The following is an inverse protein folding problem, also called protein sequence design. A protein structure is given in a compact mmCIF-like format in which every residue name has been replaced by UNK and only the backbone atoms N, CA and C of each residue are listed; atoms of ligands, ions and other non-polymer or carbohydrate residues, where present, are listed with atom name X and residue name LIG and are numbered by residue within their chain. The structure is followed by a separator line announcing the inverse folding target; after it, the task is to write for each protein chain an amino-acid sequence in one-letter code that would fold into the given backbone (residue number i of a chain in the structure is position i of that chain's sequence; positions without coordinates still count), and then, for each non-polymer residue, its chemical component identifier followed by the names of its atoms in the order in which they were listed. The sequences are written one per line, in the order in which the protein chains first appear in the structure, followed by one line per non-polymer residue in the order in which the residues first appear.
data_IF_082738330857
#
_entry.id   IF_082738330857
#
_cell.length_a   1.000
_cell.length_b   1.000
_cell.length_c   1.000
_cell.angle_alpha   90.00
_cell.angle_beta   90.00
_cell.angle_gamma   90.00
#
_symmetry.space_group_name_H-M   'P 1'
#
loop_
_entity.id
_entity.type
_entity.pdbx_description
1 polymer ?
#
# COMPACT_ATOMS: atom_id res chain seq x y z
N UNK A 1 -8.49 -24.08 27.26
CA UNK A 1 -7.63 -22.75 27.32
C UNK A 1 -7.32 -22.41 26.33
N UNK A 2 -7.76 -21.04 26.22
CA UNK A 2 -7.42 -19.81 25.17
C UNK A 2 -6.08 -19.26 25.44
N UNK A 3 -5.18 -19.12 24.48
CA UNK A 3 -3.72 -18.88 25.02
C UNK A 3 -3.87 -17.47 24.58
N UNK A 4 -2.70 -16.85 25.89
CA UNK A 4 -2.99 -15.24 26.23
C UNK A 4 -2.71 -14.74 25.03
N UNK A 5 -3.38 -13.34 24.54
CA UNK A 5 -3.04 -12.87 23.24
C UNK A 5 -2.30 -12.25 23.77
N UNK A 6 -0.64 -12.41 23.31
CA UNK A 6 0.33 -11.20 23.44
C UNK A 6 0.03 -9.84 22.36
N UNK A 7 -0.70 -9.25 22.91
CA UNK A 7 -0.41 -7.57 22.33
C UNK A 7 0.72 -7.22 21.80
N UNK A 8 1.11 -7.14 20.96
CA UNK A 8 2.99 -6.67 20.01
C UNK A 8 2.37 -4.73 20.71
N UNK A 9 3.43 -4.61 21.83
CA UNK A 9 3.71 -2.95 22.21
C UNK A 9 3.89 -2.49 20.71
N UNK A 10 4.42 -2.80 19.72
CA UNK A 10 4.66 -2.17 18.67
C UNK A 10 3.17 -1.43 17.94
N UNK A 11 2.29 -2.27 18.41
CA UNK A 11 0.45 -1.81 17.80
C UNK A 11 0.26 -1.07 18.35
N UNK A 12 0.94 -0.26 19.68
CA UNK A 12 0.27 0.81 20.06
C UNK A 12 -0.47 2.02 19.80
N UNK A 13 -1.94 2.30 20.30
CA UNK A 13 -2.02 4.02 19.78
C UNK A 13 -1.50 4.95 19.68
N UNK A 14 -0.51 4.91 20.53
CA UNK A 14 1.22 5.84 20.84
C UNK A 14 1.40 6.18 19.34
N UNK A 15 1.50 4.82 18.69
CA UNK A 15 2.37 5.03 17.25
C UNK A 15 1.60 5.51 15.92
N UNK A 16 0.60 5.10 16.39
CA UNK A 16 -0.60 5.83 14.82
C UNK A 16 -0.62 7.23 15.05
N UNK A 17 -0.70 7.54 16.60
CA UNK A 17 -0.82 9.11 16.85
C UNK A 17 0.11 9.99 16.47
N UNK A 18 1.64 9.42 16.93
CA UNK A 18 2.50 9.96 16.46
C UNK A 18 2.68 9.81 14.62
N UNK A 19 2.37 8.67 14.39
CA UNK A 19 2.06 8.72 12.97
C UNK A 19 1.44 9.74 12.00
N UNK A 20 0.07 9.93 12.48
CA UNK A 20 -0.09 10.64 11.78
C UNK A 20 -0.44 12.10 12.08
N UNK A 21 0.30 12.59 13.23
CA UNK A 21 1.13 14.24 13.48
C UNK A 21 2.04 14.23 12.58
N UNK A 22 2.86 13.36 12.54
CA UNK A 22 4.36 13.58 11.60
C UNK A 22 3.70 13.89 10.17
N UNK A 23 2.71 13.06 9.90
CA UNK A 23 2.03 13.57 8.71
C UNK A 23 1.15 14.30 8.29
N UNK A 24 0.65 15.22 9.11
CA UNK A 24 -0.49 16.42 9.23
C UNK A 24 0.88 17.78 9.38
N UNK A 25 1.98 17.46 10.23
CA UNK A 25 3.54 18.39 9.89
C UNK A 25 4.10 18.42 8.88
N UNK A 26 3.99 17.38 8.12
CA UNK A 26 4.36 17.65 6.81
C UNK A 26 3.44 18.10 5.48
N UNK A 27 2.67 17.86 5.63
CA UNK A 27 1.15 18.40 5.20
C UNK A 27 1.26 20.45 5.50
N UNK A 28 1.24 20.39 6.43
CA UNK A 28 1.41 21.83 6.73
C UNK A 28 2.78 22.89 6.45
N UNK A 29 4.05 21.59 6.30
CA UNK A 29 5.03 22.57 5.53
C UNK A 29 5.06 22.99 3.75
N UNK A 30 3.79 22.35 3.44
CA UNK A 30 4.00 22.57 1.85
C UNK A 30 2.27 23.34 1.88
N UNK A 31 1.55 23.76 3.09
CA UNK A 31 0.53 24.75 2.79
C UNK A 31 -0.92 23.95 2.12
N UNK A 32 -0.51 22.58 1.99
CA UNK A 32 -1.71 21.68 1.83
C UNK A 32 -3.32 22.55 1.77
N UNK A 33 -4.11 22.58 0.69
CA UNK A 33 -5.35 22.77 0.98
C UNK A 33 -6.15 21.39 0.53
N UNK A 34 -6.66 20.88 1.06
CA UNK A 34 -7.72 19.90 0.92
C UNK A 34 -9.46 20.24 0.27
N UNK A 35 -9.78 19.81 -1.10
CA UNK A 35 -11.30 20.30 -1.61
C UNK A 35 -11.90 18.69 -1.30
N UNK A 36 -12.75 18.83 -0.04
CA UNK A 36 -13.88 17.50 0.03
C UNK A 36 -14.68 17.45 -0.64
N UNK A 37 -15.33 18.14 -1.91
CA UNK A 37 -15.93 18.19 -2.95
C UNK A 37 -15.14 17.07 -4.20
N UNK A 38 -14.11 17.25 -4.56
CA UNK A 38 -13.35 16.90 -5.63
C UNK A 38 -12.33 15.46 -5.15
N UNK A 39 -12.21 15.91 -3.88
CA UNK A 39 -10.97 14.93 -3.29
C UNK A 39 -9.35 15.58 -3.44
N UNK A 40 -9.55 16.53 -3.98
CA UNK A 40 -7.82 16.89 -4.47
C UNK A 40 -7.31 17.74 -3.66
N UNK A 41 -5.96 17.62 -3.38
CA UNK A 41 -5.09 18.43 -2.77
C UNK A 41 -4.42 19.15 -3.59
N UNK A 42 -4.22 20.74 -3.03
CA UNK A 42 -3.52 21.57 -3.75
C UNK A 42 -2.24 22.02 -2.96
N UNK A 43 -1.24 22.22 -3.38
CA UNK A 43 -0.14 23.52 -2.60
C UNK A 43 -0.42 24.76 -2.89
N UNK A 44 -0.59 25.42 -2.15
CA UNK A 44 -1.27 26.72 -2.27
C UNK A 44 -0.01 27.89 -2.61
N UNK A 45 1.10 27.51 -2.36
CA UNK A 45 2.37 28.43 -2.09
C UNK A 45 2.61 28.44 -3.86
N UNK A 46 3.06 27.31 -4.52
CA UNK A 46 3.22 26.79 -5.41
C UNK A 46 2.38 26.20 -6.56
N UNK A 47 1.05 26.23 -6.27
CA UNK A 47 0.04 25.85 -7.11
C UNK A 47 0.14 24.93 -7.94
N UNK A 48 0.72 23.57 -7.07
CA UNK A 48 0.59 22.49 -7.50
C UNK A 48 0.18 21.40 -6.83
N UNK A 49 -0.60 20.53 -7.53
CA UNK A 49 -1.04 19.04 -6.77
C UNK A 49 -0.32 18.21 -6.30
N UNK A 50 -1.10 18.08 -5.01
CA UNK A 50 -0.36 17.31 -4.13
C UNK A 50 -0.76 15.83 -4.36
N UNK A 51 -0.17 14.69 -4.89
CA UNK A 51 -0.93 13.03 -4.85
C UNK A 51 -0.33 12.04 -3.46
N UNK A 52 -1.56 11.63 -2.98
CA UNK A 52 -1.10 10.56 -1.93
C UNK A 52 -0.84 9.02 -2.39
N UNK A 53 0.19 8.21 -2.07
CA UNK A 53 0.27 7.14 -2.85
C UNK A 53 0.21 6.20 -1.29
N UNK A 54 -0.30 5.16 -1.41
CA UNK A 54 0.07 3.67 -0.73
C UNK A 54 0.90 3.01 -1.67
N UNK A 55 2.55 2.64 -1.15
CA UNK A 55 3.27 1.79 -1.55
C UNK A 55 3.61 1.03 -0.88
N UNK A 56 3.68 -0.53 -1.62
CA UNK A 56 3.86 -2.12 -0.43
C UNK A 56 4.36 -2.48 -1.80
N UNK A 57 5.17 -3.70 -1.30
CA UNK A 57 5.32 -4.87 -1.96
C UNK A 57 4.70 -6.27 -2.24
N UNK A 58 4.13 -6.75 -2.65
CA UNK A 58 3.42 -8.41 -2.66
C UNK A 58 3.93 -9.25 -3.29
N UNK A 59 3.97 -10.79 -2.78
CA UNK A 59 4.40 -11.93 -3.31
C UNK A 59 2.90 -12.61 -3.53
N UNK A 60 2.77 -13.10 -5.05
CA UNK A 60 1.87 -14.00 -5.11
C UNK A 60 2.24 -15.13 -5.58
N UNK A 61 2.19 -16.33 -5.08
CA UNK A 61 2.19 -18.17 -5.23
C UNK A 61 0.85 -18.44 -6.60
N UNK A 62 1.42 -18.89 -6.82
CA UNK A 62 0.30 -19.66 -8.04
C UNK A 62 -0.60 -20.69 -7.33
N UNK A 63 0.13 -21.70 -6.52
CA UNK A 63 -0.47 -22.77 -5.60
C UNK A 63 -1.28 -21.83 -4.41
N UNK A 64 -2.38 -21.39 -4.61
CA UNK A 64 -3.00 -21.03 -3.53
C UNK A 64 -3.53 -21.03 -2.63
N UNK A 65 -3.95 -20.53 -1.67
CA UNK A 65 -4.19 -20.50 -0.43
C UNK A 65 -5.76 -20.94 -0.40
N UNK A 66 -5.48 -22.78 -0.01
CA UNK A 66 -7.19 -23.44 0.27
C UNK A 66 -8.56 -22.81 0.42
N UNK A 67 -8.88 -22.38 -0.36
CA UNK A 67 -10.39 -22.00 0.30
C UNK A 67 -10.90 -22.95 1.01
N UNK A 68 -11.74 -22.55 2.17
CA UNK A 68 -12.13 -23.87 3.15
C UNK A 68 -13.35 -23.88 2.74
N UNK A 69 -13.79 -24.73 2.11
CA UNK A 69 -15.49 -25.24 2.08
C UNK A 69 -15.70 -25.66 2.90
N UNK A 70 -16.90 -25.96 3.08
CA UNK A 70 -17.75 -26.25 3.77
C UNK A 70 -18.36 -27.69 2.74
N UNK A 71 -17.87 -29.06 3.17
CA UNK A 71 -18.27 -30.10 2.07
C UNK A 71 -18.67 -31.40 2.89
N UNK A 72 -19.96 -32.10 2.56
CA UNK A 72 -20.22 -33.00 3.13
C UNK A 72 -18.88 -34.45 2.97
N UNK A 73 -18.25 -34.13 1.91
CA UNK A 73 -17.34 -35.17 1.64
C UNK A 73 -16.18 -34.00 1.50
N UNK A 74 -14.74 -35.03 1.72
CA UNK A 74 -13.76 -34.53 1.21
C UNK A 74 -13.41 -33.51 0.17
N UNK A 75 -13.23 -32.69 -0.32
CA UNK A 75 -13.34 -32.43 -1.80
C UNK A 75 -11.39 -32.28 -2.03
N UNK A 76 -11.30 -33.12 -3.28
CA UNK A 76 -10.30 -33.28 -3.84
C UNK A 76 -10.27 -32.08 -4.69
N UNK A 77 -8.97 -31.37 -4.73
CA UNK A 77 -8.28 -30.72 -5.36
C UNK A 77 -6.97 -31.40 -6.43
N UNK A 78 -7.37 -31.40 -7.54
CA UNK A 78 -6.30 -31.41 -8.26
C UNK A 78 -5.34 -29.93 -8.61
N UNK A 79 -4.08 -30.27 -7.93
CA UNK A 79 -3.31 -29.04 -8.01
C UNK A 79 -1.89 -29.49 -8.94
N UNK A 80 -1.76 -28.26 -9.66
CA UNK A 80 -0.33 -28.37 -10.26
C UNK A 80 0.70 -27.94 -9.19
N UNK A 81 1.96 -29.39 -8.88
CA UNK A 81 2.90 -29.33 -7.86
C UNK A 81 4.08 -28.47 -8.01
N UNK A 82 3.76 -27.86 -9.00
CA UNK A 82 5.06 -26.55 -9.42
C UNK A 82 4.59 -25.30 -9.28
N UNK A 83 5.75 -24.86 -7.95
CA UNK A 83 5.37 -23.21 -7.18
C UNK A 83 5.60 -22.64 -8.06
N UNK A 84 4.85 -21.48 -8.81
CA UNK A 84 5.25 -20.41 -9.08
C UNK A 84 4.77 -19.42 -8.74
N UNK A 85 6.15 -18.55 -8.28
CA UNK A 85 5.85 -17.53 -8.09
C UNK A 85 6.14 -15.90 -8.78
N UNK A 86 5.20 -14.63 -8.25
CA UNK A 86 6.18 -13.50 -9.01
C UNK A 86 5.83 -12.74 -7.55
N UNK A 87 6.37 -11.52 -7.48
CA UNK A 87 6.38 -10.29 -6.60
C UNK A 87 5.99 -9.38 -7.64
N UNK A 88 5.04 -8.66 -7.18
CA UNK A 88 4.78 -7.10 -7.96
C UNK A 88 4.89 -5.88 -6.30
N UNK A 89 5.29 -4.93 -7.04
CA UNK A 89 5.31 -3.64 -6.38
C UNK A 89 3.95 -3.10 -6.81
N UNK A 90 3.07 -2.40 -6.06
CA UNK A 90 2.23 -1.26 -6.61
C UNK A 90 2.09 0.07 -6.09
N UNK A 91 1.84 1.17 -6.39
CA UNK A 91 1.45 2.54 -5.93
C UNK A 91 -0.13 2.21 -6.48
N UNK A 92 -0.76 2.51 -4.99
CA UNK A 92 -2.32 3.04 -4.96
C UNK A 92 -2.37 4.23 -4.51
N UNK A 93 -2.80 4.98 -5.42
CA UNK A 93 -3.27 6.30 -5.28
C UNK A 93 -4.61 6.58 -4.37
N UNK A 94 -4.20 7.59 -3.24
CA UNK A 94 -5.71 8.00 -2.03
C UNK A 94 -6.30 8.99 -2.71
N UNK A 95 -5.87 9.64 -3.80
CA UNK A 95 -6.23 11.09 -4.79
C UNK A 95 -6.76 10.54 -5.67
N UNK A 96 -7.98 11.43 -6.23
CA UNK A 96 -8.30 11.38 -7.43
C UNK A 96 -7.52 11.01 -8.92
N UNK A 97 -6.87 11.99 -9.11
CA UNK A 97 -5.90 12.73 -10.09
C UNK A 97 -4.68 11.80 -9.91
N UNK A 98 -4.04 11.07 -9.27
CA UNK A 98 -3.00 10.38 -8.89
C UNK A 98 -3.35 9.06 -10.11
N UNK A 99 -2.12 8.67 -10.68
CA UNK A 99 -1.97 7.26 -11.49
C UNK A 99 -1.42 6.05 -10.55
N UNK A 100 -2.67 4.92 -10.42
CA UNK A 100 -2.31 3.94 -9.83
C UNK A 100 -1.59 3.19 -10.89
N UNK A 101 -0.26 2.45 -10.27
CA UNK A 101 0.73 1.75 -11.10
C UNK A 101 1.29 0.89 -10.26
N UNK A 102 1.33 -0.26 -11.00
CA UNK A 102 1.80 -1.90 -10.44
C UNK A 102 3.12 -2.35 -12.02
N UNK A 103 3.84 -3.01 -11.21
CA UNK A 103 4.90 -3.50 -11.96
C UNK A 103 5.53 -4.48 -11.02
N UNK A 104 5.93 -5.98 -11.97
CA UNK A 104 6.75 -6.86 -11.43
C UNK A 104 8.38 -7.00 -10.93
N UNK A 105 8.47 -7.78 -10.42
CA UNK A 105 10.09 -7.57 -9.42
C UNK A 105 10.55 -8.30 -9.62
N UNK A 106 11.82 -9.08 -9.18
CA UNK A 106 12.41 -10.19 -9.02
C UNK A 106 12.78 -10.24 -7.18
N UNK A 107 13.23 -8.49 -6.66
CA UNK A 107 13.77 -8.75 -5.72
C UNK A 107 13.27 -7.29 -5.40
N UNK A 108 13.57 -7.19 -3.88
CA UNK A 108 13.15 -5.77 -3.20
C UNK A 108 14.15 -5.25 -2.52
N UNK A 109 15.40 -5.20 -3.57
CA UNK A 109 16.64 -4.50 -3.60
C UNK A 109 16.36 -2.48 -2.87
N UNK A 110 17.69 -1.94 -2.73
CA UNK A 110 17.73 -0.18 -2.98
C UNK A 110 17.43 0.14 -4.41
N UNK A 111 18.33 -0.67 -5.12
CA UNK A 111 17.95 -0.33 -6.34
C UNK A 111 17.07 -0.80 -7.21
N UNK A 112 16.23 -1.89 -7.22
CA UNK A 112 14.71 -2.12 -7.19
C UNK A 112 13.96 -0.69 -7.14
N UNK A 113 14.13 -0.40 -5.53
CA UNK A 113 13.35 0.56 -4.98
C UNK A 113 13.57 2.16 -5.60
N UNK A 114 14.52 2.02 -6.16
CA UNK A 114 14.73 3.48 -7.00
C UNK A 114 14.88 3.67 -8.36
N UNK A 115 14.50 2.27 -8.85
CA UNK A 115 13.32 2.19 -10.15
C UNK A 115 12.55 2.68 -10.00
N UNK A 116 11.66 2.11 -8.94
CA UNK A 116 9.98 2.09 -9.10
C UNK A 116 10.02 3.73 -8.30
N UNK A 117 10.65 4.74 -8.04
CA UNK A 117 10.41 5.75 -7.63
C UNK A 117 10.47 6.17 -8.90
N UNK A 118 11.45 6.30 -9.95
CA UNK A 118 12.03 7.04 -11.27
C UNK A 118 10.59 6.69 -12.25
N UNK A 119 9.92 5.52 -11.50
CA UNK A 119 8.24 5.14 -12.72
C UNK A 119 7.30 5.85 -12.20
N UNK A 120 6.83 5.99 -10.79
CA UNK A 120 6.10 6.62 -10.28
C UNK A 120 5.97 7.97 -10.47
N UNK A 121 7.26 8.75 -10.49
CA UNK A 121 7.91 9.85 -11.07
C UNK A 121 7.55 10.11 -12.54
N UNK A 122 7.76 9.35 -13.08
CA UNK A 122 7.69 9.38 -14.96
C UNK A 122 5.95 9.23 -15.06
N UNK A 123 5.07 8.44 -14.44
CA UNK A 123 3.70 8.66 -14.57
C UNK A 123 3.06 9.96 -14.00
N UNK A 124 3.65 10.86 -12.99
CA UNK A 124 3.11 11.60 -12.68
C UNK A 124 4.49 12.80 -12.01
N UNK A 125 4.79 13.64 -13.24
CA UNK A 125 5.98 14.70 -13.45
C UNK A 125 5.70 15.82 -12.57
N UNK A 126 4.23 15.83 -12.65
CA UNK A 126 4.57 17.61 -11.98
C UNK A 126 3.87 17.53 -10.63
N UNK A 127 3.43 16.76 -10.18
CA UNK A 127 2.47 16.66 -8.53
C UNK A 127 3.91 16.86 -7.56
N UNK A 128 3.43 17.16 -6.49
CA UNK A 128 3.95 16.49 -5.47
C UNK A 128 3.45 15.39 -4.58
N UNK A 129 4.29 14.52 -4.66
CA UNK A 129 4.13 12.85 -4.52
C UNK A 129 4.12 13.16 -2.63
N UNK A 130 3.37 12.51 -1.81
CA UNK A 130 3.14 11.97 -0.41
C UNK A 130 3.33 10.43 -0.53
N UNK A 131 4.00 9.25 -0.10
CA UNK A 131 4.57 8.19 -0.11
C UNK A 131 4.04 7.70 1.06
N UNK A 132 3.44 6.91 1.24
CA UNK A 132 3.19 5.95 2.66
C UNK A 132 3.49 4.96 2.45
N UNK A 133 5.17 4.59 2.82
CA UNK A 133 5.67 3.20 2.78
C UNK A 133 5.95 2.72 4.04
N UNK A 134 6.34 1.26 4.30
CA UNK A 134 6.89 0.92 5.45
C UNK A 134 8.30 0.79 5.73
N UNK A 135 8.56 0.24 7.06
CA UNK A 135 9.88 0.61 7.43
C UNK A 135 10.96 -0.52 6.87
N UNK A 136 10.92 -1.11 6.10
CA UNK A 136 11.51 -2.38 5.75
C UNK A 136 12.94 -1.64 5.30
N UNK A 137 14.02 -2.63 5.23
CA UNK A 137 15.60 -1.54 5.11
C UNK A 137 15.48 -0.92 3.90
N UNK A 138 15.59 -2.00 3.05
CA UNK A 138 15.69 -1.37 1.35
C UNK A 138 15.19 -0.05 1.26
N UNK A 139 13.88 0.33 2.07
CA UNK A 139 13.26 1.58 1.73
C UNK A 139 13.59 2.53 3.11
N UNK A 140 14.36 2.45 3.71
CA UNK A 140 15.52 3.34 4.60
C UNK A 140 16.83 3.67 4.05
N UNK A 141 17.42 2.88 3.04
CA UNK A 141 18.47 3.47 2.54
C UNK A 141 18.92 4.93 2.22
N UNK A 142 19.94 4.93 2.31
CA UNK A 142 20.07 6.38 2.45
C UNK A 142 20.22 6.77 0.58
N UNK A 143 20.65 6.35 0.04
CA UNK A 143 20.78 6.10 -1.71
C UNK A 143 18.94 6.65 -1.82
N UNK A 144 18.26 5.82 -1.45
CA UNK A 144 16.94 5.73 -1.82
C UNK A 144 16.35 6.63 -1.07
N UNK A 145 16.49 6.98 -0.29
CA UNK A 145 15.79 9.03 0.66
C UNK A 145 16.93 9.84 -0.15
N UNK A 146 17.42 9.92 -0.81
CA UNK A 146 18.19 10.72 -1.46
C UNK A 146 17.71 10.91 -2.80
N UNK A 147 17.42 9.92 -3.57
CA UNK A 147 16.22 10.16 -4.72
C UNK A 147 14.97 10.29 -4.40
N UNK A 148 14.41 9.92 -3.72
CA UNK A 148 13.50 10.54 -3.62
C UNK A 148 13.00 12.05 -3.23
N UNK A 149 14.25 12.75 -2.49
CA UNK A 149 13.99 14.21 -2.37
C UNK A 149 14.28 14.79 -3.90
N UNK A 150 15.12 14.13 -4.74
CA UNK A 150 16.08 14.75 -6.15
C UNK A 150 13.96 14.47 -7.17
N UNK A 151 13.53 13.49 -6.33
CA UNK A 151 12.50 13.39 -7.63
C UNK A 151 11.04 13.98 -6.95
N UNK A 152 11.65 15.02 -5.82
CA UNK A 152 10.27 15.59 -5.00
C UNK A 152 9.22 14.17 -4.53
N UNK A 153 9.80 13.38 -3.91
CA UNK A 153 9.10 12.30 -3.38
C UNK A 153 8.92 12.28 -2.04
N UNK A 154 7.93 13.21 -1.33
CA UNK A 154 7.95 13.32 0.42
C UNK A 154 8.14 11.92 0.75
N UNK A 155 8.73 11.09 1.50
CA UNK A 155 8.76 9.79 2.05
C UNK A 155 8.25 9.66 3.53
N UNK A 156 6.45 9.14 3.98
CA UNK A 156 5.94 8.84 4.99
C UNK A 156 5.99 7.72 5.33
N UNK A 157 7.08 7.65 6.28
CA UNK A 157 7.09 5.95 7.05
C UNK A 157 6.04 5.71 8.08
N UNK A 158 5.48 4.48 7.48
CA UNK A 158 4.39 3.81 8.54
C UNK A 158 4.78 3.63 9.83
N UNK A 159 4.17 3.63 11.03
CA UNK A 159 4.72 2.74 11.86
C UNK A 159 5.04 1.06 12.25
N UNK A 160 5.66 0.60 12.85
CA UNK A 160 5.91 -0.74 12.22
C UNK A 160 4.88 -1.46 13.11
N UNK A 161 4.35 -2.67 12.34
CA UNK A 161 3.39 -3.59 12.77
C UNK A 161 2.07 -2.57 12.61
N UNK A 162 1.66 -1.53 11.47
CA UNK A 162 0.34 -1.33 11.03
C UNK A 162 -0.12 -1.56 10.01
N UNK A 163 -0.33 -2.45 9.44
CA UNK A 163 -1.10 -2.50 7.77
C UNK A 163 -2.62 -2.04 7.63
N UNK A 164 -2.94 -1.88 9.02
CA UNK A 164 -4.58 -0.45 8.94
C UNK A 164 -4.17 0.40 8.47
N UNK A 165 -3.13 0.88 8.32
CA UNK A 165 -2.51 2.18 8.16
C UNK A 165 -1.98 2.07 6.53
N UNK A 166 -2.08 1.01 5.80
CA UNK A 166 -1.89 0.92 5.20
C UNK A 166 -2.65 0.44 3.73
N UNK A 167 -3.53 1.52 2.92
CA UNK A 167 -4.44 1.29 2.10
C UNK A 167 -4.51 0.13 1.39
N UNK A 168 -2.99 -0.01 0.63
CA UNK A 168 -2.57 -0.96 -0.49
C UNK A 168 -2.67 -2.38 -0.05
N UNK A 169 -2.66 -2.40 1.14
CA UNK A 169 -2.56 -4.34 2.07
C UNK A 169 -4.22 -4.54 1.84
N UNK A 170 -4.94 -4.03 1.40
CA UNK A 170 -6.32 -4.22 0.89
C UNK A 170 -6.25 -4.39 -0.18
N UNK A 171 -5.92 -3.68 -0.94
CA UNK A 171 -5.50 -3.96 -2.84
C UNK A 171 -5.29 -5.17 -2.56
N UNK A 172 -4.61 -5.69 -2.84
CA UNK A 172 -3.24 -6.91 -2.11
C UNK A 172 -4.47 -7.79 -1.61
N UNK A 173 -5.15 -8.02 -0.06
CA UNK A 173 -6.11 -9.10 0.17
C UNK A 173 -7.39 -9.19 -1.11
N UNK A 174 -7.71 -8.28 -1.36
CA UNK A 174 -8.86 -8.41 -2.42
C UNK A 174 -8.37 -9.02 -3.90
N UNK A 175 -7.38 -8.69 -4.25
CA UNK A 175 -6.45 -9.13 -4.95
C UNK A 175 -6.28 -10.62 -5.04
N UNK A 176 -5.74 -11.10 -4.54
CA UNK A 176 -4.93 -12.44 -3.93
C UNK A 176 -6.64 -13.54 -3.53
N UNK A 177 -7.45 -12.76 -2.71
CA UNK A 177 -8.82 -13.32 -2.73
C UNK A 177 -9.67 -13.44 -3.74
N UNK A 178 -9.62 -12.89 -4.52
CA UNK A 178 -11.34 -12.59 -5.95
C UNK A 178 -10.62 -13.82 -6.96
N UNK A 179 -9.24 -14.07 -7.26
CA UNK A 179 -9.18 -14.29 -8.43
C UNK A 179 -8.05 -15.26 -8.88
N UNK A 180 -6.69 -15.47 -7.41
CA UNK A 180 -5.99 -16.65 -8.17
C UNK A 180 -6.06 -17.43 -8.76
N UNK A 181 -6.94 -18.85 -8.06
CA UNK A 181 -7.41 -20.18 -8.37
C UNK A 181 -8.28 -20.18 -9.35
N UNK A 182 -9.43 -19.50 -9.10
CA UNK A 182 -11.00 -19.53 -9.94
C UNK A 182 -10.49 -18.38 -10.97
N UNK A 183 -9.62 -18.00 -11.60
CA UNK A 183 -9.65 -17.16 -12.78
C UNK A 183 -8.25 -18.51 -13.31
N UNK A 184 -6.93 -19.03 -12.75
CA UNK A 184 -6.72 -20.30 -13.31
C UNK A 184 -6.98 -21.05 -13.73
N UNK A 185 -8.28 -21.73 -13.23
CA UNK A 185 -8.98 -23.28 -13.44
C UNK A 185 -9.85 -22.50 -14.61
N UNK A 186 -10.11 -21.21 -15.01
CA UNK A 186 -10.65 -21.21 -16.12
C UNK A 186 -9.44 -20.74 -17.87
N UNK A 187 -8.35 -20.83 -17.29
CA UNK A 187 -7.53 -20.59 -18.81
C UNK A 187 -7.45 -22.25 -19.11
N UNK A 188 -7.86 -22.04 -20.32
CA UNK A 188 -8.08 -22.97 -21.36
C UNK A 188 -6.51 -23.33 -21.74
N UNK A 189 -6.39 -24.89 -21.41
CA UNK A 189 -5.11 -25.41 -22.17
C UNK A 189 -3.93 -25.48 -20.75
N UNK A 190 -4.06 -24.20 -19.79
CA UNK A 190 -3.11 -23.48 -18.88
C UNK A 190 -1.88 -25.25 -18.16
N UNK A 191 -2.61 -26.51 -17.66
CA UNK A 191 -1.39 -27.51 -18.03
C UNK A 191 -0.70 -27.75 -19.03
N UNK A 192 -1.02 -27.34 -20.40
CA UNK A 192 -0.24 -27.77 -21.07
C UNK A 192 0.69 -26.55 -21.49
N UNK A 193 0.45 -25.50 -20.92
CA UNK A 193 1.42 -24.33 -21.40
C UNK A 193 2.65 -24.70 -20.60
N UNK A 194 3.90 -23.47 -21.05
CA UNK A 194 5.28 -23.67 -20.58
C UNK A 194 5.38 -23.28 -19.11
N UNK A 195 6.79 -22.85 -18.49
CA UNK A 195 6.74 -21.92 -16.85
C UNK A 195 6.75 -20.96 -17.10
N UNK A 196 7.17 -20.03 -18.61
CA UNK A 196 7.07 -18.73 -18.80
C UNK A 196 5.53 -18.16 -18.98
N UNK A 197 4.83 -18.89 -20.14
CA UNK A 197 3.88 -18.62 -20.18
C UNK A 197 2.56 -18.74 -19.26
N UNK A 198 2.74 -19.52 -18.43
CA UNK A 198 2.17 -19.65 -16.99
C UNK A 198 2.27 -18.17 -16.53
N UNK A 199 3.39 -18.01 -15.99
CA UNK A 199 3.83 -16.64 -15.56
C UNK A 199 3.34 -15.20 -15.80
N UNK A 200 3.57 -15.44 -16.93
CA UNK A 200 2.49 -14.23 -17.87
C UNK A 200 1.38 -14.30 -17.77
N UNK A 201 0.74 -15.00 -17.83
CA UNK A 201 -1.01 -15.27 -17.68
C UNK A 201 -1.14 -14.63 -16.19
N UNK A 202 -0.10 -15.31 -15.07
CA UNK A 202 -0.18 -14.75 -13.85
C UNK A 202 -0.49 -13.38 -13.13
N UNK A 203 0.72 -12.98 -14.34
CA UNK A 203 1.01 -11.49 -14.20
C UNK A 203 -0.11 -10.90 -14.72
N UNK A 204 -0.61 -11.11 -15.83
CA UNK A 204 -1.16 -10.67 -16.82
C UNK A 204 -2.83 -10.28 -15.66
N UNK A 205 -3.12 -11.67 -15.39
CA UNK A 205 -4.66 -11.54 -13.98
C UNK A 205 -4.07 -10.75 -12.54
N UNK A 206 -3.25 -10.49 -12.17
CA UNK A 206 -2.85 -9.89 -11.05
C UNK A 206 -2.94 -8.40 -11.03
N UNK A 207 -2.40 -7.72 -12.87
CA UNK A 207 -2.40 -6.68 -13.08
C UNK A 207 -3.92 -6.16 -13.40
N UNK A 208 -4.63 -7.08 -13.99
CA UNK A 208 -5.77 -6.66 -14.10
C UNK A 208 -6.57 -6.35 -13.04
N UNK A 209 -6.52 -7.22 -12.28
CA UNK A 209 -7.28 -7.62 -10.91
C UNK A 209 -7.13 -6.30 -10.11
N UNK A 210 -5.71 -5.58 -10.31
CA UNK A 210 -4.96 -4.47 -9.20
C UNK A 210 -5.98 -3.13 -9.57
N UNK A 211 -5.97 -2.73 -11.42
CA UNK A 211 -6.56 -2.04 -11.75
C UNK A 211 -7.94 -1.71 -11.46
N UNK A 212 -8.50 -2.91 -11.54
CA UNK A 212 -10.28 -3.71 -11.35
C UNK A 212 -10.50 -3.15 -9.84
N UNK A 213 -9.70 -3.23 -9.25
CA UNK A 213 -9.61 -2.90 -7.25
C UNK A 213 -9.42 -1.87 -7.42
N UNK A 214 -8.63 -0.94 -7.97
CA UNK A 214 -8.46 0.40 -7.42
C UNK A 214 -9.77 1.54 -8.37
N UNK A 215 -10.06 1.01 -8.99
CA UNK A 215 -11.31 1.42 -9.93
C UNK A 215 -12.02 1.77 -9.13
N UNK A 216 -12.67 0.61 -8.27
CA UNK A 216 -13.74 1.34 -6.88
C UNK A 216 -13.86 2.05 -5.63
N UNK A 217 -13.30 3.42 -6.03
CA UNK A 217 -12.77 4.20 -5.32
C UNK A 217 -13.24 4.58 -3.79
N UNK A 218 -14.63 4.56 -3.89
CA UNK A 218 -15.66 4.75 -2.59
C UNK A 218 -15.28 4.78 -1.25
N UNK A 219 -14.21 3.98 -1.02
CA UNK A 219 -14.24 3.68 0.22
C UNK A 219 -12.95 4.55 0.73
N UNK A 220 -11.60 5.53 -0.04
CA UNK A 220 -10.81 6.36 0.00
C UNK A 220 -11.05 7.84 0.98
N UNK A 221 -12.25 8.24 0.33
CA UNK A 221 -12.27 10.15 0.69
C UNK A 221 -12.40 9.57 2.08
N UNK A 222 -12.93 8.40 2.85
CA UNK A 222 -12.58 8.37 4.28
C UNK A 222 -11.58 8.10 5.12
N UNK A 223 -10.72 7.47 4.35
CA UNK A 223 -9.56 7.10 4.59
C UNK A 223 -8.74 8.33 4.61
N UNK A 224 -8.57 9.11 3.17
CA UNK A 224 -7.64 10.53 2.98
C UNK A 224 -7.98 10.98 4.24
N UNK A 225 -9.45 11.71 4.37
CA UNK A 225 -9.96 12.54 5.84
C UNK A 225 -9.40 12.17 6.62
N UNK A 226 -8.98 10.99 7.27
CA UNK A 226 -8.45 10.96 8.51
C UNK A 226 -6.96 10.72 8.38
N UNK A 227 -6.37 11.00 7.39
CA UNK A 227 -5.08 11.61 7.43
C UNK A 227 -4.39 13.06 7.32
N UNK A 228 -5.67 13.59 6.64
CA UNK A 228 -5.63 15.12 6.17
C UNK A 228 -5.90 16.08 7.41
N UNK A 229 -7.20 15.27 8.18
CA UNK A 229 -7.62 16.00 9.29
C UNK A 229 -6.47 16.35 10.59
N UNK A 230 -6.49 17.33 11.22
CA UNK A 230 -5.74 17.33 12.36
C UNK A 230 -6.08 15.96 13.36
N UNK A 231 -5.05 15.47 14.14
CA UNK A 231 -5.37 14.56 14.86
C UNK A 231 -5.77 14.87 16.34
N UNK A 232 -7.12 13.98 16.45
CA UNK A 232 -8.21 14.47 17.43
C UNK A 232 -7.16 14.10 18.77
N UNK A 233 -7.25 15.20 19.83
CA UNK A 233 -6.61 15.08 21.22
C UNK A 233 -7.55 14.34 21.73
N UNK A 234 -7.48 13.33 21.90
CA UNK A 234 -8.09 11.70 22.98
C UNK A 234 -6.86 11.10 23.16
N UNK A 235 -5.93 11.60 23.76
CA UNK A 235 -4.91 11.32 24.36
C UNK A 235 -5.54 9.79 25.67
N UNK A 236 -5.18 8.68 25.50
CA UNK A 236 -5.58 8.14 26.27
C UNK A 236 -5.07 8.43 27.81
N UNK A 237 -6.08 8.37 28.79
CA UNK A 237 -5.50 9.20 30.14
C UNK A 237 -3.98 8.63 30.87
N UNK A 238 -3.78 7.28 30.61
CA UNK A 238 -2.39 6.55 31.38
C UNK A 238 -1.48 7.07 30.47
N UNK A 239 -1.35 8.19 29.42
CA UNK A 239 -0.36 8.84 28.67
C UNK A 239 -0.25 10.21 28.99
N UNK A 240 -1.01 10.33 29.50
CA UNK A 240 -1.05 12.47 29.85
C UNK A 240 -0.04 12.41 30.38
N UNK A 241 0.80 11.87 31.37
CA UNK A 241 2.31 12.43 32.55
C UNK A 241 3.42 12.67 31.58
N UNK A 242 3.55 12.36 29.93
CA UNK A 242 4.94 12.70 29.67
C UNK A 242 5.04 13.28 27.96
N UNK A 243 4.07 13.66 28.00
CA UNK A 243 4.24 14.41 26.01
C UNK A 243 3.34 15.74 26.70
N UNK A 244 3.80 16.75 26.74
CA UNK A 244 3.56 18.52 26.71
C UNK A 244 3.43 18.49 24.92
N UNK A 245 2.62 18.29 24.16
CA UNK A 245 3.10 18.67 23.01
C UNK A 245 2.03 20.22 23.15
N UNK A 246 3.58 21.23 22.52
CA UNK A 246 3.15 22.60 22.56
C UNK A 246 2.47 22.56 21.60
N UNK A 247 1.01 22.92 20.62
CA UNK A 247 0.55 23.07 19.65
C UNK A 247 0.99 25.04 19.64
N UNK A 248 1.81 25.18 18.66
CA UNK A 248 2.29 26.23 17.84
C UNK A 248 1.23 26.91 17.40
N UNK A 249 0.10 27.98 17.64
CA UNK A 249 -0.79 28.57 16.82
C UNK A 249 -0.26 29.28 15.51
#
# INVERSE_FOLDING_TARGET
MASPYRRDYRRSPYFKSTFKLNLYQKFRKYCLKYDEKTGNIIDLNSNKKALIFSFDESAFQFVGNYIKVISLTKPQLTTDTNRYSCKAAGFYSLTPEGKDYITFMENSTKETIKNLFKDIRKQNPKEIIFLLIDNFSSHKANIVKNLAKELNIELCYLPPYSPQLQPIEKVWYKNKRDNMQYKIDKIKNFKKMDKDEKLNKLKEIIENSFYKTVKSKTMWNKVLNEYIKPPIKKLHPRYNSEVKLEIVN
#
